data_IF_168996541736
#
_entry.id   IF_168996541736
#
_cell.length_a   1.000
_cell.length_b   1.000
_cell.length_c   1.000
_cell.angle_alpha   90.00
_cell.angle_beta   90.00
_cell.angle_gamma   90.00
#
_symmetry.space_group_name_H-M   'P 1'
#
loop_
_entity.id
_entity.type
_entity.pdbx_description
1 polymer ?
#
# COMPACT_ATOMS: atom_id res chain seq x y z
N UNK A 1 32.72 -77.41 22.30
CA UNK A 1 33.11 -77.95 21.33
C UNK A 1 33.73 -77.43 20.49
N UNK A 2 35.14 -77.97 19.58
CA UNK A 2 35.62 -77.42 18.34
C UNK A 2 36.20 -75.65 18.49
N UNK A 3 37.42 -75.56 19.77
CA UNK A 3 38.96 -75.18 18.59
C UNK A 3 38.67 -74.14 17.20
N UNK A 4 39.91 -73.31 16.79
CA UNK A 4 40.82 -73.44 16.69
C UNK A 4 40.57 -72.13 15.30
N UNK A 5 42.50 -71.39 15.07
CA UNK A 5 42.71 -70.82 13.90
C UNK A 5 42.52 -69.40 14.19
N UNK A 6 43.18 -68.45 14.49
CA UNK A 6 44.47 -68.13 13.70
C UNK A 6 45.01 -67.52 12.42
N UNK A 7 45.70 -66.88 12.41
CA UNK A 7 46.77 -66.50 11.40
C UNK A 7 46.11 -64.66 10.41
N UNK A 8 47.01 -63.90 10.04
CA UNK A 8 48.31 -63.61 10.44
C UNK A 8 48.63 -62.73 9.01
N UNK A 9 49.33 -61.66 9.63
CA UNK A 9 49.57 -60.44 8.68
C UNK A 9 48.75 -59.86 7.44
N UNK A 10 49.57 -58.55 7.07
CA UNK A 10 50.62 -58.57 6.43
C UNK A 10 50.42 -56.49 6.76
N UNK A 11 51.47 -56.23 7.11
CA UNK A 11 52.37 -54.85 6.92
C UNK A 11 51.56 -53.81 5.84
N UNK A 12 51.55 -52.35 7.09
CA UNK A 12 52.67 -51.85 6.77
C UNK A 12 52.74 -50.58 5.67
N UNK A 13 52.96 -49.12 6.18
CA UNK A 13 53.35 -48.10 5.03
C UNK A 13 53.62 -47.07 6.75
N UNK A 14 54.80 -46.61 6.40
CA UNK A 14 55.23 -45.52 7.52
C UNK A 14 55.06 -44.08 7.02
N UNK A 15 55.36 -43.30 7.60
CA UNK A 15 55.54 -41.61 7.13
C UNK A 15 54.50 -40.47 7.41
N UNK A 16 54.64 -39.85 8.28
CA UNK A 16 54.86 -38.15 8.12
C UNK A 16 53.56 -37.64 7.64
N UNK A 17 52.77 -36.81 8.57
CA UNK A 17 52.63 -35.40 8.72
C UNK A 17 51.77 -35.17 9.70
N UNK A 18 52.48 -33.61 10.54
CA UNK A 18 51.68 -33.69 12.06
C UNK A 18 50.55 -32.62 11.18
N UNK A 19 49.22 -32.77 11.51
CA UNK A 19 48.53 -31.51 11.99
C UNK A 19 47.29 -32.40 12.85
N UNK A 20 46.53 -31.24 13.76
CA UNK A 20 45.48 -31.42 14.35
C UNK A 20 45.74 -32.18 15.67
N UNK A 21 45.84 -31.35 16.96
CA UNK A 21 45.83 -31.11 17.99
C UNK A 21 44.26 -32.60 18.81
N UNK A 22 44.52 -33.26 19.78
CA UNK A 22 45.24 -33.43 20.74
C UNK A 22 43.74 -32.81 21.35
N UNK A 23 42.99 -33.13 22.30
CA UNK A 23 42.38 -33.38 23.37
C UNK A 23 41.79 -31.37 23.47
N UNK A 24 40.52 -30.83 24.29
CA UNK A 24 40.09 -32.04 25.40
C UNK A 24 38.64 -31.09 25.51
N UNK A 25 37.32 -31.80 25.79
CA UNK A 25 36.76 -31.86 26.61
C UNK A 25 36.05 -30.37 27.13
N UNK A 26 34.72 -30.34 27.14
CA UNK A 26 33.67 -29.64 27.70
C UNK A 26 34.14 -28.55 28.62
N UNK A 27 33.11 -27.36 28.54
CA UNK A 27 33.27 -26.80 29.60
C UNK A 27 31.89 -25.86 29.31
N UNK A 28 30.96 -26.45 29.31
CA UNK A 28 29.22 -26.08 29.52
C UNK A 28 29.41 -24.87 30.76
N UNK A 29 29.82 -24.03 31.65
CA UNK A 29 29.41 -23.42 32.61
C UNK A 29 30.50 -22.20 32.31
N UNK A 30 30.04 -21.02 31.82
CA UNK A 30 30.51 -19.44 32.06
C UNK A 30 29.44 -19.00 31.33
N UNK A 31 28.40 -18.19 31.75
CA UNK A 31 27.71 -16.95 31.55
C UNK A 31 29.29 -15.70 32.26
N UNK A 32 29.84 -15.60 31.19
CA UNK A 32 30.62 -14.28 31.38
C UNK A 32 30.10 -13.26 32.10
N UNK A 33 30.27 -13.08 32.80
CA UNK A 33 29.64 -12.02 33.73
C UNK A 33 30.87 -11.09 32.84
N UNK A 34 30.79 -10.92 31.78
CA UNK A 34 32.09 -9.73 31.46
C UNK A 34 30.95 -8.61 31.30
N UNK A 35 31.13 -7.59 32.33
CA UNK A 35 31.04 -6.18 32.60
C UNK A 35 32.30 -5.40 31.49
N UNK A 36 31.68 -5.44 30.05
CA UNK A 36 31.94 -4.36 29.79
C UNK A 36 32.02 -3.55 30.19
N UNK A 37 33.58 -2.76 30.82
CA UNK A 37 33.42 -1.42 30.67
C UNK A 37 33.09 -0.82 29.92
N UNK A 38 31.65 -0.11 29.88
CA UNK A 38 31.42 0.78 29.25
C UNK A 38 31.99 2.54 29.64
N UNK A 39 33.30 2.65 29.13
CA UNK A 39 33.74 3.94 29.42
C UNK A 39 32.73 5.62 28.94
N UNK A 40 31.77 5.58 29.90
CA UNK A 40 30.81 6.57 29.64
C UNK A 40 31.60 8.06 29.69
N UNK A 41 32.30 8.43 28.58
CA UNK A 41 33.04 10.01 28.91
C UNK A 41 32.21 10.88 28.34
N UNK A 42 31.77 11.16 29.59
CA UNK A 42 30.49 12.67 29.18
C UNK A 42 31.58 13.42 28.88
N UNK A 43 31.15 13.31 27.34
CA UNK A 43 31.73 14.72 26.55
C UNK A 43 31.29 15.87 27.29
N UNK A 44 32.47 16.77 27.53
CA UNK A 44 31.90 18.07 28.61
C UNK A 44 31.58 18.70 27.19
N UNK A 45 30.65 19.26 27.30
CA UNK A 45 30.04 19.81 26.12
C UNK A 45 29.18 19.26 25.08
N UNK A 46 27.70 18.68 25.64
CA UNK A 46 26.80 18.41 24.53
C UNK A 46 26.60 19.74 23.77
N UNK A 47 27.20 20.25 22.52
CA UNK A 47 26.49 21.22 22.12
C UNK A 47 24.97 21.21 21.97
N UNK A 48 24.04 22.25 22.65
CA UNK A 48 23.02 22.21 22.95
C UNK A 48 22.81 22.60 21.13
N UNK A 49 22.03 21.89 20.40
CA UNK A 49 21.20 21.95 19.12
C UNK A 49 20.36 23.23 19.69
N UNK A 50 20.36 24.80 19.69
CA UNK A 50 18.99 24.95 19.34
C UNK A 50 18.84 25.76 17.70
N UNK A 51 17.20 24.59 17.75
CA UNK A 51 17.14 25.24 16.42
C UNK A 51 15.59 25.87 16.51
N UNK A 52 15.01 27.20 16.27
CA UNK A 52 14.27 27.52 15.81
C UNK A 52 13.63 26.90 14.74
N UNK A 53 12.11 25.97 15.17
CA UNK A 53 11.37 25.30 13.82
C UNK A 53 10.44 26.26 13.98
N UNK A 54 10.47 26.81 12.56
CA UNK A 54 9.49 28.18 11.95
C UNK A 54 9.11 27.89 11.30
N UNK A 55 7.18 27.59 11.44
CA UNK A 55 6.39 27.41 10.40
C UNK A 55 6.38 28.49 9.40
N UNK A 56 7.06 28.51 8.12
CA UNK A 56 7.21 29.46 7.79
C UNK A 56 5.34 29.91 6.50
N UNK A 57 4.79 29.15 6.93
CA UNK A 57 3.59 29.30 6.09
C UNK A 57 2.00 28.70 6.41
N UNK A 58 1.27 28.89 5.98
CA UNK A 58 -0.32 28.38 6.74
C UNK A 58 -0.10 26.79 6.51
N UNK A 59 -0.55 26.48 7.39
CA UNK A 59 -0.91 24.78 7.65
C UNK A 59 -2.26 24.07 7.38
N UNK A 60 -2.25 23.90 5.88
CA UNK A 60 -3.76 23.73 5.28
C UNK A 60 -4.15 22.46 6.46
N UNK A 61 -5.48 22.70 7.42
CA UNK A 61 -5.68 21.82 7.99
C UNK A 61 -6.55 20.64 7.10
N UNK A 62 -7.73 21.45 5.98
CA UNK A 62 -8.34 20.59 5.07
C UNK A 62 -8.53 20.98 3.55
N UNK A 63 -8.81 20.54 2.93
CA UNK A 63 -9.10 21.17 1.61
C UNK A 63 -10.51 20.52 0.55
N UNK A 64 -11.44 21.36 0.31
CA UNK A 64 -12.65 20.74 -0.31
C UNK A 64 -12.42 20.33 -1.97
N UNK A 65 -12.21 19.75 -2.84
CA UNK A 65 -12.41 19.26 -4.49
C UNK A 65 -13.78 18.97 -4.54
N UNK A 66 -14.20 19.59 -5.43
CA UNK A 66 -15.74 19.50 -6.04
C UNK A 66 -15.55 19.59 -7.24
N UNK A 67 -16.05 18.07 -7.81
CA UNK A 67 -16.28 17.82 -9.78
C UNK A 67 -18.02 17.83 -9.73
N UNK A 68 -18.65 18.96 -10.04
CA UNK A 68 -20.02 18.79 -10.19
C UNK A 68 -20.02 18.65 -11.84
N UNK A 69 -21.42 17.48 -11.99
CA UNK A 69 -22.09 17.28 -12.97
C UNK A 69 -21.28 16.63 -13.98
N UNK A 70 -20.70 15.72 -13.79
CA UNK A 70 -19.99 14.88 -14.48
C UNK A 70 -21.07 13.79 -15.15
N UNK A 71 -20.96 13.83 -16.85
CA UNK A 71 -21.99 12.94 -17.37
C UNK A 71 -21.25 11.91 -17.20
N UNK A 72 -21.90 10.62 -16.40
CA UNK A 72 -21.53 9.36 -16.61
C UNK A 72 -22.06 8.33 -17.58
N UNK A 73 -21.30 7.59 -18.76
CA UNK A 73 -22.24 6.88 -19.41
C UNK A 73 -21.82 5.40 -18.79
N UNK A 74 -22.83 4.68 -19.34
CA UNK A 74 -22.82 3.36 -18.85
C UNK A 74 -21.63 2.61 -19.54
N UNK A 75 -20.68 1.97 -18.42
CA UNK A 75 -19.42 1.47 -18.24
C UNK A 75 -19.18 0.41 -17.41
N UNK A 76 -18.88 -0.26 -17.21
CA UNK A 76 -18.69 -1.16 -16.17
C UNK A 76 -17.35 -0.96 -15.50
N UNK A 77 -16.99 -1.49 -14.11
CA UNK A 77 -15.82 -1.30 -13.68
C UNK A 77 -14.64 -1.71 -14.04
N UNK A 78 -14.73 -3.05 -15.24
CA UNK A 78 -14.14 -3.70 -15.70
C UNK A 78 -13.81 -3.46 -17.60
N UNK A 79 -14.32 -2.51 -17.71
CA UNK A 79 -14.54 -1.53 -19.26
C UNK A 79 -13.73 0.02 -19.53
N UNK A 80 -12.45 -0.78 -18.49
CA UNK A 80 -11.28 0.80 -18.30
C UNK A 80 -11.34 1.35 -19.67
N UNK A 81 -11.27 1.10 -21.16
CA UNK A 81 -11.73 2.49 -22.25
C UNK A 81 -13.03 3.17 -22.32
N UNK A 82 -13.62 2.14 -21.48
CA UNK A 82 -15.32 3.42 -21.02
C UNK A 82 -15.38 3.95 -20.21
N UNK A 83 -14.10 4.27 -19.09
CA UNK A 83 -14.53 4.90 -18.22
C UNK A 83 -14.90 6.40 -18.26
N UNK A 84 -15.39 6.92 -17.65
CA UNK A 84 -15.76 8.33 -17.57
C UNK A 84 -14.50 9.34 -17.11
N UNK A 85 -14.02 10.25 -18.00
CA UNK A 85 -12.36 10.95 -17.15
C UNK A 85 -13.20 12.14 -16.16
N UNK A 86 -12.81 11.87 -15.17
CA UNK A 86 -13.30 13.00 -13.83
C UNK A 86 -11.51 14.34 -13.79
N UNK A 87 -10.72 14.01 -14.12
CA UNK A 87 -10.18 15.07 -14.05
C UNK A 87 -9.31 14.37 -12.52
N UNK A 88 -8.43 15.57 -12.16
CA UNK A 88 -7.40 14.87 -10.99
C UNK A 88 -7.87 16.00 -10.14
N UNK A 89 -7.07 14.95 -8.43
CA UNK A 89 -6.73 15.84 -7.28
C UNK A 89 -5.88 15.59 -6.81
N UNK A 90 -5.16 17.18 -6.61
CA UNK A 90 -3.89 16.61 -6.02
C UNK A 90 -4.23 17.12 -4.51
N UNK A 91 -3.28 15.55 -4.10
CA UNK A 91 -3.08 15.35 -2.52
C UNK A 91 -2.03 15.06 -1.63
N UNK A 92 -1.08 15.94 -2.28
CA UNK A 92 -0.25 16.43 -1.75
C UNK A 92 -0.15 17.23 -0.59
N UNK A 93 0.69 16.98 0.41
CA UNK A 93 0.68 17.10 2.48
C UNK A 93 -0.68 16.57 3.13
N UNK A 94 -1.37 15.68 2.15
CA UNK A 94 -2.52 15.31 3.19
C UNK A 94 -2.46 13.93 3.49
N UNK A 95 -2.76 13.21 4.71
CA UNK A 95 -2.96 11.54 4.47
C UNK A 95 -4.35 10.77 4.51
N UNK A 96 -5.45 11.43 4.48
CA UNK A 96 -6.65 11.37 4.50
C UNK A 96 -7.96 11.82 3.27
N UNK A 97 -8.47 10.92 2.63
CA UNK A 97 -9.15 11.53 1.54
C UNK A 97 -11.01 11.48 1.71
N UNK A 98 -11.65 11.98 2.10
CA UNK A 98 -12.80 11.69 2.39
C UNK A 98 -13.99 11.76 1.07
N UNK A 99 -14.07 11.07 0.55
CA UNK A 99 -14.95 10.87 -1.05
C UNK A 99 -16.44 10.92 -0.20
N UNK A 100 -17.39 11.52 -1.26
CA UNK A 100 -18.59 11.36 -1.02
C UNK A 100 -19.39 11.68 -2.75
N UNK A 101 -19.93 11.01 -2.86
CA UNK A 101 -20.87 10.67 -4.20
C UNK A 101 -21.95 10.70 -4.26
N UNK A 102 -22.78 11.92 -4.47
CA UNK A 102 -24.17 12.07 -5.16
C UNK A 102 -24.67 12.29 -6.82
N UNK A 103 -25.67 11.93 -7.19
CA UNK A 103 -26.23 12.67 -8.52
C UNK A 103 -27.48 11.91 -8.99
N UNK A 104 -27.92 12.01 -10.05
CA UNK A 104 -28.94 11.80 -10.40
C UNK A 104 -29.10 10.61 -11.87
N UNK A 105 -29.80 9.34 -11.83
CA UNK A 105 -29.86 8.77 -13.12
C UNK A 105 -30.91 9.52 -14.33
N UNK A 106 -30.49 9.77 -15.26
CA UNK A 106 -31.17 9.69 -16.67
C UNK A 106 -32.27 8.84 -17.13
N UNK A 107 -32.95 8.76 -15.98
CA UNK A 107 -34.29 8.01 -16.16
C UNK A 107 -34.43 6.46 -15.28
N UNK A 108 -35.35 5.49 -15.17
CA UNK A 108 -35.20 4.49 -14.12
C UNK A 108 -34.54 3.62 -14.76
N UNK A 109 -33.66 3.05 -14.08
CA UNK A 109 -32.35 1.59 -14.72
C UNK A 109 -33.24 0.56 -14.57
N UNK A 110 -33.63 -0.14 -15.61
CA UNK A 110 -33.76 -1.17 -15.74
C UNK A 110 -33.01 -2.52 -14.81
N UNK A 111 -31.95 -2.53 -14.45
CA UNK A 111 -31.29 -3.68 -14.01
C UNK A 111 -30.70 -2.95 -12.57
N UNK A 112 -30.41 -3.61 -11.75
CA UNK A 112 -29.23 -3.12 -10.46
C UNK A 112 -27.92 -2.89 -11.11
N UNK A 113 -27.64 -2.05 -10.69
CA UNK A 113 -26.13 -1.50 -10.84
C UNK A 113 -25.28 -0.70 -9.49
N UNK A 114 -24.72 0.09 -10.11
CA UNK A 114 -23.11 0.69 -8.99
C UNK A 114 -22.90 2.07 -9.94
N UNK A 115 -22.86 3.04 -8.92
CA UNK A 115 -21.87 4.44 -9.87
C UNK A 115 -20.85 4.81 -8.77
N UNK A 116 -19.93 4.13 -9.23
CA UNK A 116 -18.49 4.90 -8.31
C UNK A 116 -17.67 5.39 -9.49
N UNK A 117 -16.58 5.50 -8.05
CA UNK A 117 -15.57 6.58 -8.78
C UNK A 117 -14.71 5.75 -8.34
N UNK A 118 -13.10 5.61 -8.86
CA UNK A 118 -12.02 4.99 -8.93
C UNK A 118 -10.59 6.21 -8.83
N UNK A 119 -10.01 6.25 -7.84
CA UNK A 119 -9.39 7.26 -7.88
C UNK A 119 -7.67 6.17 -8.45
N UNK A 120 -6.93 6.37 -9.57
CA UNK A 120 -5.88 5.96 -10.08
C UNK A 120 -4.69 6.97 -9.67
N UNK A 121 -3.71 6.44 -8.60
CA UNK A 121 -2.50 7.24 -8.67
C UNK A 121 -1.82 7.89 -9.78
N UNK A 122 -1.55 8.93 -10.14
CA UNK A 122 -0.97 9.69 -11.36
C UNK A 122 0.54 9.13 -11.37
N UNK A 123 0.85 7.81 -11.13
CA UNK A 123 2.36 7.87 -11.26
C UNK A 123 2.72 6.87 -12.84
N UNK A 124 3.56 6.54 -13.10
CA UNK A 124 4.08 6.11 -14.89
C UNK A 124 3.74 4.57 -14.24
N UNK A 125 4.47 3.63 -13.92
CA UNK A 125 4.01 2.38 -13.86
C UNK A 125 2.19 1.84 -13.64
N UNK A 126 1.91 2.54 -12.44
CA UNK A 126 0.17 2.36 -12.70
C UNK A 126 -0.64 2.88 -13.93
N UNK A 127 -0.03 4.30 -14.87
CA UNK A 127 -0.78 5.13 -15.52
C UNK A 127 -0.40 3.56 -16.88
N UNK A 128 0.42 3.11 -16.54
CA UNK A 128 1.01 2.13 -18.09
C UNK A 128 -0.01 0.89 -18.35
N UNK A 129 0.08 0.06 -16.99
CA UNK A 129 -0.56 -0.93 -16.43
C UNK A 129 -2.27 -1.10 -16.67
N UNK A 130 -2.68 0.61 -16.65
CA UNK A 130 -4.20 0.73 -17.19
C UNK A 130 -4.10 1.27 -18.38
N UNK A 131 -3.18 2.27 -19.14
CA UNK A 131 -3.69 2.31 -20.59
C UNK A 131 -3.07 0.95 -21.47
N UNK A 132 -2.06 -0.40 -21.30
CA UNK A 132 -1.75 -0.94 -21.86
C UNK A 132 -2.61 -2.14 -21.38
N UNK A 133 -2.84 -2.36 -20.35
CA UNK A 133 -3.07 -3.81 -19.98
C UNK A 133 -4.49 -4.07 -19.28
N UNK A 134 -5.44 -2.83 -19.21
CA UNK A 134 -6.42 -2.14 -18.86
C UNK A 134 -6.56 -2.98 -17.28
N UNK A 135 -5.32 -2.61 -16.55
CA UNK A 135 -5.35 -3.33 -15.48
C UNK A 135 -5.48 -1.90 -14.10
N UNK A 136 -6.07 -2.14 -13.05
CA UNK A 136 -6.44 -0.96 -12.19
C UNK A 136 -5.42 -1.58 -11.36
N UNK A 137 -4.38 -1.21 -10.66
CA UNK A 137 -3.67 -1.49 -9.60
C UNK A 137 -4.18 -0.17 -8.87
N UNK A 138 -3.86 -1.15 -7.43
CA UNK A 138 -4.01 -0.36 -5.81
C UNK A 138 -5.57 0.61 -6.76
N UNK A 139 -6.21 0.27 -6.87
CA UNK A 139 -7.91 1.47 -6.43
C UNK A 139 -8.17 1.37 -5.41
N UNK A 140 -8.22 3.37 -5.07
CA UNK A 140 -9.37 4.01 -4.15
C UNK A 140 -10.54 3.80 -4.54
N UNK A 141 -11.16 3.31 -4.24
CA UNK A 141 -12.85 3.31 -4.94
C UNK A 141 -13.99 3.80 -3.70
N UNK A 142 -15.26 4.53 -4.43
CA UNK A 142 -15.77 4.82 -3.70
C UNK A 142 -17.23 4.56 -4.15
N UNK A 143 -18.77 3.95 -3.69
CA UNK A 143 -19.39 3.17 -4.56
C UNK A 143 -20.94 3.23 -3.85
N UNK A 144 -21.37 4.29 -4.84
CA UNK A 144 -23.15 4.19 -5.04
C UNK A 144 -23.91 3.14 -4.93
N UNK A 145 -24.55 2.43 -4.73
CA UNK A 145 -25.90 1.31 -4.86
C UNK A 145 -26.74 1.86 -5.77
N UNK A 146 -27.22 1.24 -6.82
CA UNK A 146 -28.22 1.78 -7.79
C UNK A 146 -29.63 0.87 -7.39
N UNK A 147 -30.76 0.99 -6.83
CA UNK A 147 -31.83 -0.09 -7.23
C UNK A 147 -33.11 0.29 -8.36
N UNK A 148 -33.13 -0.89 -9.35
CA UNK A 148 -33.55 -0.35 -10.59
C UNK A 148 -35.05 -0.58 -10.61
N UNK A 149 -35.36 0.09 -11.17
CA UNK A 149 -36.92 0.82 -11.02
C UNK A 149 -37.48 1.86 -9.97
N UNK A 150 -36.55 1.75 -8.96
CA UNK A 150 -36.78 2.79 -7.62
C UNK A 150 -35.93 3.70 -8.13
N UNK A 151 -34.50 3.40 -7.83
CA UNK A 151 -33.88 4.64 -7.47
C UNK A 151 -33.58 5.96 -8.58
N UNK A 152 -34.06 6.84 -8.83
CA UNK A 152 -33.79 8.19 -9.19
C UNK A 152 -32.43 8.74 -8.51
N UNK A 153 -32.43 9.14 -7.81
CA UNK A 153 -31.09 9.68 -7.16
C UNK A 153 -30.48 8.56 -6.39
N UNK A 154 -29.16 8.94 -6.39
CA UNK A 154 -28.17 8.11 -5.49
C UNK A 154 -27.48 9.12 -4.80
N UNK A 155 -26.69 8.52 -3.59
CA UNK A 155 -25.86 9.00 -2.74
C UNK A 155 -25.00 7.84 -1.83
N UNK A 156 -23.80 7.86 -2.37
CA UNK A 156 -22.71 7.08 -1.16
C UNK A 156 -22.31 8.24 0.29
N UNK A 157 -22.42 7.67 1.31
CA UNK A 157 -21.39 8.44 2.34
C UNK A 157 -20.47 8.11 2.77
N UNK A 158 -19.40 8.96 2.74
CA UNK A 158 -18.07 9.29 2.79
C UNK A 158 -17.34 8.01 3.40
N UNK A 159 -16.53 7.94 1.96
CA UNK A 159 -15.76 6.22 2.27
C UNK A 159 -14.26 7.62 2.42
N UNK A 160 -13.57 6.81 3.74
CA UNK A 160 -12.69 7.51 4.17
C UNK A 160 -11.83 6.86 3.57
N UNK A 161 -10.66 7.38 2.77
CA UNK A 161 -9.54 6.53 1.90
C UNK A 161 -7.98 7.12 2.35
N UNK A 162 -7.01 6.42 2.81
CA UNK A 162 -5.77 6.40 2.94
C UNK A 162 -5.29 7.18 2.04
N UNK A 163 -4.59 8.12 1.68
CA UNK A 163 -3.89 8.49 0.68
C UNK A 163 -1.85 8.56 0.57
N UNK A 164 -1.79 7.63 -0.19
CA UNK A 164 -0.22 7.30 -0.42
C UNK A 164 0.53 8.22 -1.28
N UNK A 165 -0.64 8.83 -2.70
CA UNK A 165 0.47 9.44 -3.46
C UNK A 165 0.07 10.80 -3.94
N UNK A 166 0.50 11.55 -4.35
CA UNK A 166 0.64 13.38 -4.47
C UNK A 166 -0.59 13.42 -4.94
N UNK A 167 -1.24 12.94 -5.94
CA UNK A 167 -2.01 13.13 -7.17
C UNK A 167 -2.64 11.75 -7.75
N UNK A 168 -3.97 11.83 -7.63
CA UNK A 168 -4.71 10.55 -8.26
C UNK A 168 -5.91 11.62 -9.53
N UNK A 169 -5.56 10.71 -10.52
CA UNK A 169 -6.61 10.13 -11.60
C UNK A 169 -7.91 9.89 -10.98
N UNK A 170 -8.84 10.49 -11.80
CA UNK A 170 -10.89 10.70 -11.26
C UNK A 170 -11.22 9.72 -12.11
N UNK A 171 -11.49 8.50 -12.09
CA UNK A 171 -12.55 7.90 -13.16
C UNK A 171 -13.80 7.23 -12.83
N UNK A 172 -14.89 7.77 -13.10
CA UNK A 172 -16.32 7.00 -12.93
C UNK A 172 -16.54 6.05 -13.99
N UNK A 173 -17.43 5.24 -12.85
CA UNK A 173 -17.69 4.23 -13.35
C UNK A 173 -19.35 3.76 -13.31
N UNK A 174 -20.05 2.96 -14.44
CA UNK A 174 -21.43 3.76 -13.95
C UNK A 174 -21.96 1.96 -14.49
N UNK A 175 -22.14 1.14 -13.64
CA UNK A 175 -23.17 -0.39 -14.00
C UNK A 175 -24.20 -0.36 -14.28
N UNK A 176 -25.25 0.64 -14.45
CA UNK A 176 -26.53 0.84 -14.21
C UNK A 176 -26.73 0.72 -16.48
N UNK A 177 -27.57 0.32 -16.80
CA UNK A 177 -28.30 1.21 -18.12
C UNK A 177 -28.58 2.50 -18.79
N UNK A 178 -28.07 3.39 -17.76
CA UNK A 178 -28.85 4.47 -17.98
C UNK A 178 -27.45 5.50 -17.66
N UNK A 179 -27.63 6.80 -18.61
CA UNK A 179 -26.60 7.80 -17.94
C UNK A 179 -26.98 7.99 -16.60
N UNK A 180 -25.83 9.25 -16.23
CA UNK A 180 -25.87 9.70 -14.67
C UNK A 180 -25.23 10.60 -14.55
N UNK A 181 -25.63 11.86 -13.87
CA UNK A 181 -25.10 12.94 -13.46
C UNK A 181 -24.68 12.80 -12.07
N UNK A 182 -23.20 13.09 -12.15
CA UNK A 182 -22.37 12.64 -10.67
C UNK A 182 -21.56 13.83 -10.40
N UNK A 183 -22.25 13.91 -9.23
CA UNK A 183 -20.98 15.10 -8.37
C UNK A 183 -20.33 14.51 -6.79
N UNK A 184 -18.78 14.76 -7.48
CA UNK A 184 -18.18 13.96 -6.47
C UNK A 184 -17.91 15.29 -5.67
N UNK A 185 -17.55 15.27 -4.35
CA UNK A 185 -17.01 15.80 -3.31
C UNK A 185 -15.74 15.17 -2.82
N UNK A 186 -14.63 15.89 -2.88
CA UNK A 186 -13.46 15.40 -2.25
C UNK A 186 -13.04 16.50 -0.93
N UNK A 187 -12.73 15.66 0.21
CA UNK A 187 -12.51 16.41 1.36
C UNK A 187 -11.12 15.93 1.98
N UNK A 188 -10.21 16.14 1.83
CA UNK A 188 -8.47 16.02 2.15
C UNK A 188 -8.25 16.40 3.64
N UNK A 189 -7.92 15.90 4.33
CA UNK A 189 -7.49 15.57 5.80
C UNK A 189 -6.19 15.51 6.12
N UNK A 190 -5.91 15.04 7.57
CA UNK A 190 -5.09 14.24 8.28
C UNK A 190 -5.72 13.22 9.17
#
# INVERSE_FOLDING_TARGET
MSRHTAVLTAAATFAVAVTGWLFAQSDFARTSDRVDRVFVTNLANPQPVKGTVEVGGTIRHGRSVAMPDATVSPAGREEVNLLTDGGFIDTDGFTTLVLSIQGQIKGRPARDGAIGVILLPEEEPFLRAFIEDGQIQLPLEAVAPVRANQDTYFSASEARLPIAFPRYHVLFYNSTDKTAAVNLFAYLTY
#
